data_IF_624085824774
#
_entry.id   IF_624085824774
#
_cell.length_a   1.000
_cell.length_b   1.000
_cell.length_c   1.000
_cell.angle_alpha   90.00
_cell.angle_beta   90.00
_cell.angle_gamma   90.00
#
_symmetry.space_group_name_H-M   'P 1'
#
loop_
_entity.id
_entity.type
_entity.pdbx_description
1 polymer ?
#
# COMPACT_ATOMS: atom_id res chain seq x y z
N UNK A 1 -7.63 -2.08 -13.15
CA UNK A 1 -6.01 -1.69 -13.30
C UNK A 1 -5.24 -1.89 -12.19
N UNK A 2 -3.89 -2.80 -12.37
CA UNK A 2 -3.09 -2.84 -11.11
C UNK A 2 -2.36 -1.84 -10.75
N UNK A 3 -1.58 -1.94 -9.07
CA UNK A 3 -0.90 -0.92 -8.93
C UNK A 3 0.18 -1.69 -7.81
N UNK A 4 1.44 -1.16 -8.48
CA UNK A 4 2.02 -1.84 -7.23
C UNK A 4 2.45 -0.51 -6.13
N UNK A 5 2.35 -0.70 -4.91
CA UNK A 5 2.50 0.26 -3.55
C UNK A 5 3.92 -0.09 -3.07
N UNK A 6 4.56 0.37 -2.84
CA UNK A 6 5.99 0.34 -2.05
C UNK A 6 5.67 1.51 -0.67
N UNK A 7 5.88 0.19 0.15
CA UNK A 7 5.51 1.01 1.69
C UNK A 7 7.15 0.91 2.81
N UNK A 8 6.56 1.51 3.46
CA UNK A 8 8.19 1.47 4.66
C UNK A 8 7.60 1.23 5.63
N UNK A 9 7.73 0.16 6.71
CA UNK A 9 7.44 -0.29 7.91
C UNK A 9 8.06 0.22 9.35
N UNK A 10 7.68 1.58 9.55
CA UNK A 10 8.30 2.35 10.51
C UNK A 10 8.35 1.86 11.90
N UNK A 11 7.69 0.81 11.96
CA UNK A 11 7.76 -0.05 13.30
C UNK A 11 8.52 -1.18 13.36
N UNK A 12 8.89 -2.08 12.10
CA UNK A 12 9.72 -3.42 11.99
C UNK A 12 11.10 -2.75 11.22
N UNK A 13 10.73 -1.28 10.53
CA UNK A 13 12.47 -1.07 9.76
C UNK A 13 12.68 -1.33 8.72
N UNK A 14 11.51 -2.17 7.51
CA UNK A 14 11.70 -2.48 6.44
C UNK A 14 10.48 -1.80 5.51
N UNK A 15 11.09 -2.51 4.10
CA UNK A 15 10.14 -1.88 3.06
C UNK A 15 9.11 -3.41 2.80
N UNK A 16 7.97 -3.07 2.17
CA UNK A 16 7.86 -4.01 1.50
C UNK A 16 6.32 -3.46 0.35
N UNK A 17 5.90 -4.40 -0.20
CA UNK A 17 5.40 -4.24 -1.64
C UNK A 17 3.89 -4.79 -1.71
N UNK A 18 2.87 -4.15 -1.90
CA UNK A 18 1.79 -4.79 -1.98
C UNK A 18 1.19 -4.47 -3.30
N UNK A 19 0.50 -5.20 -4.06
CA UNK A 19 -0.43 -5.44 -5.28
C UNK A 19 -1.62 -5.15 -4.74
N UNK A 20 -2.32 -4.28 -5.56
CA UNK A 20 -3.75 -3.72 -5.27
C UNK A 20 -4.49 -3.23 -6.50
N UNK A 21 -5.61 -3.92 -6.59
CA UNK A 21 -6.41 -3.69 -8.31
C UNK A 21 -7.24 -2.43 -7.79
N UNK A 22 -7.12 -1.61 -8.40
CA UNK A 22 -8.26 -0.21 -8.52
C UNK A 22 -8.57 0.17 -9.84
N UNK A 23 -8.85 1.34 -9.70
CA UNK A 23 -9.44 2.34 -11.16
C UNK A 23 -8.18 3.25 -11.07
N UNK A 24 -7.91 3.56 -10.32
CA UNK A 24 -7.08 4.66 -10.13
C UNK A 24 -6.05 4.84 -8.86
N UNK A 25 -4.85 5.43 -8.96
CA UNK A 25 -4.13 6.03 -7.91
C UNK A 25 -4.85 6.51 -6.55
N UNK A 26 -5.67 7.13 -6.72
CA UNK A 26 -5.98 7.38 -5.50
C UNK A 26 -7.57 6.04 -4.88
N UNK A 27 -7.69 5.45 -5.79
CA UNK A 27 -8.50 4.23 -5.31
C UNK A 27 -7.66 3.30 -4.61
N UNK A 28 -6.61 3.22 -5.38
CA UNK A 28 -5.42 2.52 -5.03
C UNK A 28 -5.08 2.38 -3.26
N UNK A 29 -4.62 3.66 -3.47
CA UNK A 29 -4.31 4.17 -1.75
C UNK A 29 -5.64 4.23 -0.51
N UNK A 30 -6.44 4.07 -0.81
CA UNK A 30 -7.63 3.51 0.13
C UNK A 30 -7.23 2.36 0.10
N UNK A 31 -7.80 1.87 -0.84
CA UNK A 31 -7.58 -0.09 -0.50
C UNK A 31 -6.37 -0.21 0.05
N UNK A 32 -5.16 0.04 -0.34
CA UNK A 32 -3.87 -0.25 0.61
C UNK A 32 -3.79 -0.02 1.77
N UNK A 33 -4.49 1.18 2.19
CA UNK A 33 -4.33 1.75 3.95
C UNK A 33 -5.48 0.87 4.47
N UNK A 34 -6.87 0.10 3.70
CA UNK A 34 -7.84 -0.88 4.20
C UNK A 34 -6.84 -2.07 4.57
N UNK A 35 -6.42 -2.67 3.56
CA UNK A 35 -5.47 -3.90 3.62
C UNK A 35 -4.46 -3.31 4.67
N UNK A 36 -3.73 -2.39 5.04
CA UNK A 36 -2.68 -2.74 6.15
C UNK A 36 -3.28 -2.52 7.42
N UNK A 37 -4.66 -1.54 7.40
CA UNK A 37 -5.47 -1.70 9.11
C UNK A 37 -5.73 -3.18 9.21
N UNK A 38 -6.33 -4.11 7.81
CA UNK A 38 -6.65 -5.14 8.40
C UNK A 38 -5.91 -6.77 8.72
N UNK A 39 -4.51 -6.37 7.87
CA UNK A 39 -3.60 -7.26 7.57
C UNK A 39 -2.59 -7.23 8.93
N UNK A 40 -2.64 -6.63 9.61
CA UNK A 40 -1.67 -6.36 10.60
C UNK A 40 -2.36 -5.51 11.91
N UNK A 41 -1.58 -5.72 13.21
CA UNK A 41 -1.72 -5.71 14.27
C UNK A 41 -1.21 -3.86 14.21
N UNK A 42 -1.02 -3.41 13.01
CA UNK A 42 -0.42 -2.19 13.58
C UNK A 42 -1.42 -1.44 12.27
N UNK A 43 -1.81 -0.46 12.80
CA UNK A 43 -2.93 0.24 11.93
C UNK A 43 -1.88 1.08 10.80
N UNK A 44 -2.53 1.30 10.14
CA UNK A 44 -1.39 2.27 8.55
C UNK A 44 -1.14 3.34 9.09
N UNK A 45 -1.06 4.06 10.12
CA UNK A 45 -0.17 5.02 10.80
C UNK A 45 1.35 4.85 11.32
N UNK A 46 1.41 3.21 10.90
CA UNK A 46 3.14 2.70 11.16
C UNK A 46 3.93 2.50 10.03
N UNK A 47 2.91 3.05 8.72
CA UNK A 47 3.72 2.65 7.34
C UNK A 47 3.80 3.92 6.52
N UNK A 48 4.61 4.24 6.10
CA UNK A 48 4.71 5.27 5.21
C UNK A 48 4.77 4.32 3.51
N UNK A 49 3.54 5.08 2.89
CA UNK A 49 3.17 5.03 1.61
C UNK A 49 4.70 5.77 0.57
N UNK A 50 5.55 4.94 -0.05
CA UNK A 50 6.75 5.78 -0.82
C UNK A 50 6.20 6.06 -2.04
N UNK A 51 5.15 4.83 -3.04
CA UNK A 51 5.29 4.96 -3.97
C UNK A 51 4.10 4.16 -4.29
N UNK A 52 3.48 4.94 -5.24
CA UNK A 52 2.28 3.74 -6.64
C UNK A 52 2.18 4.02 -7.70
N UNK A 53 2.42 2.64 -8.28
CA UNK A 53 2.42 3.13 -9.93
C UNK A 53 1.92 2.20 -10.34
N UNK A 54 1.13 2.71 -11.25
CA UNK A 54 0.36 1.69 -12.30
C UNK A 54 0.97 0.59 -13.22
N UNK A 55 0.45 -0.59 -13.32
CA UNK A 55 0.66 -1.27 -14.80
C UNK A 55 0.06 -1.14 -15.48
N UNK A 56 0.59 -0.79 -17.05
CA UNK A 56 -0.18 -0.70 -17.81
C UNK A 56 -0.20 -1.91 -18.29
N UNK A 57 -1.49 -2.85 -18.56
CA UNK A 57 -1.59 -4.52 -19.01
C UNK A 57 -2.00 -4.33 -20.58
#
# INVERSE_FOLDING_TARGET
MRFVCDVFNKVQGFYDRYMVVAQNSKEAQKELIARLDNETDETSKGFDIIRITGIVE
#
